data_IF_035211471764
#
_entry.id   IF_035211471764
#
_cell.length_a   1.000
_cell.length_b   1.000
_cell.length_c   1.000
_cell.angle_alpha   90.00
_cell.angle_beta   90.00
_cell.angle_gamma   90.00
#
_symmetry.space_group_name_H-M   'P 1'
#
loop_
_entity.id
_entity.type
_entity.pdbx_description
1 polymer ?
#
# COMPACT_ATOMS: atom_id res chain seq x y z
N UNK A 1 -9.92 -19.93 9.58
CA UNK A 1 -9.93 -18.88 10.69
C UNK A 1 -8.48 -18.10 11.48
N UNK A 2 -8.28 -18.12 10.95
CA UNK A 2 -6.70 -17.11 11.69
C UNK A 2 -5.95 -15.74 10.90
N UNK A 3 -6.52 -14.45 11.23
CA UNK A 3 -6.01 -13.66 11.11
C UNK A 3 -4.68 -13.35 11.49
N UNK A 4 -3.27 -13.76 11.15
CA UNK A 4 -2.21 -12.63 11.46
C UNK A 4 -1.67 -11.51 10.59
N UNK A 5 -1.63 -10.40 11.39
CA UNK A 5 -1.61 -8.98 10.73
C UNK A 5 -0.18 -9.09 10.16
N UNK A 6 -0.14 -8.63 8.83
CA UNK A 6 0.86 -7.98 8.36
C UNK A 6 1.25 -7.10 8.93
N UNK A 7 2.12 -6.50 9.26
CA UNK A 7 2.76 -4.86 9.93
C UNK A 7 2.86 -4.56 8.37
N UNK A 8 1.74 -3.64 8.27
CA UNK A 8 2.02 -2.28 6.91
C UNK A 8 2.79 -1.01 8.26
N UNK A 9 3.84 -1.55 7.97
CA UNK A 9 4.82 -0.58 7.59
C UNK A 9 4.38 0.84 6.73
N UNK A 10 3.73 1.07 7.44
CA UNK A 10 3.49 2.84 6.31
C UNK A 10 4.65 3.64 6.24
N UNK A 11 5.45 3.40 4.88
CA UNK A 11 6.41 4.46 4.24
C UNK A 11 5.66 5.44 4.61
N UNK A 12 5.29 6.25 5.79
CA UNK A 12 5.06 8.09 5.39
C UNK A 12 6.58 8.21 4.86
N UNK A 13 5.85 8.60 3.39
CA UNK A 13 6.71 9.49 2.58
C UNK A 13 6.69 10.96 3.33
N UNK A 14 7.94 11.02 4.45
CA UNK A 14 8.50 12.23 4.96
C UNK A 14 8.40 13.17 3.60
N UNK A 15 7.53 14.04 3.54
CA UNK A 15 7.43 14.95 2.87
C UNK A 15 8.27 16.31 3.53
N UNK A 16 9.90 16.01 3.63
CA UNK A 16 10.22 16.94 4.43
C UNK A 16 11.61 16.72 4.01
N UNK A 17 11.89 17.29 2.82
CA UNK A 17 13.18 18.10 2.78
C UNK A 17 13.20 18.22 1.35
N UNK A 18 12.64 19.75 1.24
CA UNK A 18 12.68 20.47 0.18
C UNK A 18 12.91 22.09 0.95
N UNK A 19 14.13 22.44 1.27
CA UNK A 19 14.20 23.52 2.17
C UNK A 19 14.83 24.55 1.36
N UNK A 20 14.60 25.70 1.31
CA UNK A 20 14.95 26.79 0.40
C UNK A 20 14.39 26.92 -0.91
N UNK A 21 13.45 27.58 -1.79
CA UNK A 21 13.60 28.13 -3.14
C UNK A 21 12.35 28.69 -3.44
N UNK A 22 12.14 30.01 -2.69
CA UNK A 22 11.32 30.83 -3.60
C UNK A 22 9.66 31.13 -3.19
N UNK A 23 9.09 31.62 -2.70
CA UNK A 23 7.50 32.01 -2.78
C UNK A 23 7.43 32.42 -3.80
N UNK A 24 7.41 31.65 -5.28
CA UNK A 24 7.27 32.10 -6.68
C UNK A 24 6.00 32.48 -6.29
N UNK A 25 5.23 33.60 -6.84
CA UNK A 25 3.66 33.92 -7.13
C UNK A 25 3.75 33.07 -8.35
N UNK A 26 3.43 31.76 -8.34
CA UNK A 26 2.64 31.25 -9.23
C UNK A 26 1.43 31.57 -9.83
N UNK A 27 1.30 33.11 -10.18
CA UNK A 27 0.05 33.55 -10.61
C UNK A 27 -0.59 32.96 -12.31
N UNK A 28 0.89 32.10 -12.99
CA UNK A 28 0.45 31.22 -14.51
C UNK A 28 1.19 30.23 -14.17
N UNK A 29 0.22 29.23 -13.72
CA UNK A 29 0.24 27.38 -14.13
C UNK A 29 1.01 27.05 -15.50
N UNK A 30 2.11 27.00 -16.09
CA UNK A 30 2.22 26.37 -17.43
C UNK A 30 1.47 25.27 -18.02
N UNK A 31 0.64 24.52 -17.22
CA UNK A 31 -0.54 23.40 -17.18
C UNK A 31 -1.64 23.40 -17.08
N UNK A 32 -2.49 24.69 -16.42
CA UNK A 32 -3.16 25.12 -15.98
C UNK A 32 -4.08 26.50 -16.24
N UNK A 33 -3.08 27.59 -16.66
CA UNK A 33 -3.37 28.64 -17.04
C UNK A 33 -3.38 29.74 -15.88
N UNK A 34 -3.57 31.36 -15.90
CA UNK A 34 -3.55 32.00 -15.33
C UNK A 34 -4.77 31.24 -13.96
N UNK A 35 -4.45 31.03 -12.77
CA UNK A 35 -5.00 30.99 -11.63
C UNK A 35 -5.35 32.26 -10.90
N UNK A 36 -5.39 33.63 -11.55
CA UNK A 36 -5.43 35.36 -10.98
C UNK A 36 -6.92 35.35 -10.86
N UNK A 37 -7.42 35.53 -9.90
CA UNK A 37 -8.86 36.00 -9.84
C UNK A 37 -9.16 36.57 -10.47
N UNK A 38 -10.04 37.18 -11.51
CA UNK A 38 -10.74 38.13 -12.31
C UNK A 38 -11.43 38.52 -11.33
N UNK A 39 -11.06 40.23 -11.31
CA UNK A 39 -12.00 40.90 -10.43
C UNK A 39 -13.29 41.25 -10.86
N UNK A 40 -14.56 40.47 -10.36
CA UNK A 40 -15.73 40.64 -10.57
C UNK A 40 -16.56 41.99 -10.05
N UNK A 41 -17.27 42.60 -11.05
CA UNK A 41 -17.25 44.13 -11.02
C UNK A 41 -18.41 43.99 -9.40
N UNK A 42 -17.92 44.92 -8.52
CA UNK A 42 -18.44 44.91 -7.36
C UNK A 42 -19.44 46.16 -7.76
N UNK A 43 -20.56 46.14 -7.93
CA UNK A 43 -20.99 47.55 -8.62
C UNK A 43 -22.01 47.38 -6.93
N UNK A 44 -22.43 46.76 -6.56
CA UNK A 44 -23.67 46.46 -5.47
C UNK A 44 -23.51 47.00 -4.39
N UNK A 45 -22.15 47.13 -3.91
CA UNK A 45 -21.37 48.34 -2.90
C UNK A 45 -22.15 49.29 -2.91
N UNK A 46 -22.65 50.02 -3.17
CA UNK A 46 -23.14 51.58 -2.71
C UNK A 46 -23.94 51.68 -1.90
N UNK A 47 -23.97 52.47 -1.07
CA UNK A 47 -24.69 53.17 0.22
C UNK A 47 -26.38 52.65 0.40
N UNK A 48 -26.47 53.52 -1.00
CA UNK A 48 -27.71 53.46 -1.68
C UNK A 48 -28.16 52.19 -1.74
N UNK A 49 -27.45 51.19 -2.82
CA UNK A 49 -28.16 49.56 -2.94
C UNK A 49 -28.29 49.00 -1.71
N UNK A 50 -26.85 49.33 -0.75
CA UNK A 50 -27.16 48.38 0.49
C UNK A 50 -28.74 48.57 1.39
N UNK A 51 -28.72 50.13 1.09
CA UNK A 51 -30.00 50.46 2.13
C UNK A 51 -31.63 49.88 1.27
N UNK A 52 -31.61 50.00 0.14
CA UNK A 52 -32.52 49.08 -0.48
C UNK A 52 -32.52 47.41 -0.36
N UNK A 53 -31.22 47.32 0.05
CA UNK A 53 -31.84 45.29 0.47
C UNK A 53 -32.09 45.36 2.01
N UNK A 54 -32.30 46.38 2.50
CA UNK A 54 -32.77 46.50 3.74
C UNK A 54 -34.07 47.32 3.88
N UNK A 55 -34.76 47.79 3.24
CA UNK A 55 -35.90 48.39 3.06
C UNK A 55 -36.66 47.73 1.53
N UNK A 56 -37.96 47.34 1.58
CA UNK A 56 -38.95 46.94 0.42
C UNK A 56 -39.15 48.33 -0.63
N UNK A 57 -38.24 49.20 -0.83
CA UNK A 57 -38.38 49.93 -1.67
C UNK A 57 -38.27 49.90 -3.09
N UNK A 58 -38.60 50.30 -3.99
CA UNK A 58 -38.72 49.69 -5.28
C UNK A 58 -37.52 50.52 -5.96
N UNK A 59 -36.68 49.47 -6.50
CA UNK A 59 -35.23 50.09 -7.09
C UNK A 59 -35.60 51.14 -8.36
N UNK A 60 -34.79 51.99 -9.17
CA UNK A 60 -34.99 52.59 -10.39
C UNK A 60 -34.72 51.59 -11.64
N UNK A 61 -35.88 51.54 -12.89
CA UNK A 61 -34.75 50.93 -13.81
C UNK A 61 -33.80 50.58 -14.05
N UNK A 62 -32.63 51.24 -13.99
CA UNK A 62 -31.28 51.49 -14.28
C UNK A 62 -30.69 50.64 -12.98
N UNK A 63 -30.81 50.73 -12.26
CA UNK A 63 -30.61 49.48 -10.83
C UNK A 63 -31.23 48.25 -11.13
N UNK A 64 -32.09 47.96 -11.65
CA UNK A 64 -32.98 46.95 -12.34
C UNK A 64 -31.68 46.04 -12.94
N UNK A 65 -31.52 47.51 -14.04
CA UNK A 65 -30.88 46.97 -15.76
C UNK A 65 -29.03 46.46 -15.07
N UNK A 66 -28.86 47.35 -14.14
CA UNK A 66 -27.91 47.18 -13.65
C UNK A 66 -27.33 45.59 -12.87
N UNK A 67 -28.42 45.78 -12.32
CA UNK A 67 -28.45 44.35 -11.70
C UNK A 67 -28.77 43.04 -11.92
N UNK A 68 -29.55 42.95 -12.92
CA UNK A 68 -30.01 42.10 -14.53
C UNK A 68 -28.46 41.60 -14.56
N UNK A 69 -27.65 42.86 -15.48
CA UNK A 69 -26.69 42.51 -16.04
C UNK A 69 -25.27 41.99 -14.95
N UNK A 70 -25.21 42.03 -13.93
CA UNK A 70 -24.35 41.56 -12.95
C UNK A 70 -24.71 39.81 -12.76
N UNK A 71 -25.89 39.60 -12.75
CA UNK A 71 -26.52 38.48 -12.30
C UNK A 71 -26.15 37.54 -13.52
N UNK A 72 -26.21 38.19 -14.72
CA UNK A 72 -26.38 37.09 -16.18
C UNK A 72 -24.37 37.41 -15.89
N UNK A 73 -23.48 38.40 -16.06
CA UNK A 73 -22.41 37.95 -15.75
C UNK A 73 -21.11 36.82 -14.50
N UNK A 74 -22.29 37.09 -13.79
CA UNK A 74 -21.82 36.30 -12.68
C UNK A 74 -22.36 34.96 -12.75
N UNK A 75 -23.13 34.57 -13.49
CA UNK A 75 -23.44 33.15 -13.65
C UNK A 75 -22.82 32.71 -14.78
N UNK A 76 -22.27 33.81 -16.09
CA UNK A 76 -21.80 33.06 -16.83
C UNK A 76 -19.99 32.43 -16.51
N UNK A 77 -19.39 33.58 -15.42
CA UNK A 77 -18.23 33.57 -14.77
C UNK A 77 -18.26 32.21 -14.10
N UNK A 78 -19.69 32.03 -13.09
CA UNK A 78 -19.56 30.44 -12.42
C UNK A 78 -19.79 29.11 -13.34
N UNK A 79 -20.35 29.53 -14.70
CA UNK A 79 -19.79 28.19 -15.26
C UNK A 79 -18.77 27.93 -16.11
N UNK A 80 -18.60 28.76 -16.44
CA UNK A 80 -16.66 29.04 -16.75
C UNK A 80 -15.78 28.13 -15.62
N UNK A 81 -15.62 28.94 -14.19
CA UNK A 81 -15.43 28.49 -13.51
C UNK A 81 -15.36 27.07 -13.38
N UNK A 82 -16.89 26.28 -13.33
CA UNK A 82 -17.25 24.80 -12.88
C UNK A 82 -16.88 24.10 -14.03
N UNK A 83 -16.44 24.54 -15.23
CA UNK A 83 -16.45 23.74 -16.21
C UNK A 83 -15.04 23.57 -16.36
N UNK A 84 -14.35 24.66 -15.62
CA UNK A 84 -12.39 24.43 -15.61
C UNK A 84 -11.83 23.61 -13.96
N UNK A 85 -13.30 23.46 -13.73
CA UNK A 85 -13.01 22.70 -12.48
C UNK A 85 -13.00 21.31 -12.93
N UNK A 86 -14.21 20.48 -13.58
CA UNK A 86 -14.63 19.38 -14.11
C UNK A 86 -13.28 19.09 -15.38
N UNK A 87 -12.90 19.90 -15.94
CA UNK A 87 -11.58 19.36 -16.50
C UNK A 87 -10.32 19.20 -15.60
N UNK A 88 -10.12 19.85 -14.54
CA UNK A 88 -9.18 19.27 -14.13
C UNK A 88 -8.98 18.76 -12.99
N UNK A 89 -10.36 18.15 -12.54
CA UNK A 89 -11.06 16.89 -12.33
C UNK A 89 -11.02 15.89 -12.30
N UNK A 90 -10.94 15.78 -14.04
CA UNK A 90 -11.00 14.50 -14.88
C UNK A 90 -9.23 14.18 -15.01
N UNK A 91 -8.47 15.60 -15.36
CA UNK A 91 -7.09 15.37 -15.76
C UNK A 91 -6.26 14.83 -14.32
N UNK A 92 -6.77 14.84 -13.19
CA UNK A 92 -6.41 14.36 -12.17
C UNK A 92 -6.69 13.16 -11.99
N UNK A 93 -8.07 12.21 -12.41
CA UNK A 93 -8.53 11.36 -12.46
C UNK A 93 -7.82 10.63 -13.31
N UNK A 94 -7.82 11.00 -14.18
CA UNK A 94 -6.55 10.06 -15.37
C UNK A 94 -5.38 9.82 -14.95
N UNK A 95 -4.47 10.84 -13.91
CA UNK A 95 -3.50 10.95 -13.58
C UNK A 95 -3.04 9.51 -12.11
N UNK A 96 -4.36 9.73 -11.85
CA UNK A 96 -4.47 8.69 -10.47
C UNK A 96 -4.80 7.49 -10.58
N UNK A 97 -5.78 7.19 -11.95
CA UNK A 97 -5.66 6.15 -12.82
C UNK A 97 -4.45 5.44 -13.18
N UNK A 98 -3.80 6.11 -13.91
CA UNK A 98 -1.83 5.64 -14.16
C UNK A 98 -1.06 5.35 -13.33
N UNK A 99 -1.02 5.93 -12.34
CA UNK A 99 -0.12 6.12 -11.00
C UNK A 99 -0.62 4.50 -10.31
N UNK A 100 -2.27 4.45 -10.21
CA UNK A 100 -2.91 2.80 -9.79
C UNK A 100 -1.96 1.77 -10.78
N UNK A 101 -2.34 1.90 -12.06
CA UNK A 101 -1.80 0.70 -13.10
C UNK A 101 -0.13 0.52 -12.63
N UNK A 102 0.50 1.65 -12.96
CA UNK A 102 2.30 1.31 -12.66
C UNK A 102 2.36 0.86 -11.44
N UNK A 103 1.62 1.14 -10.11
CA UNK A 103 2.27 1.00 -8.91
C UNK A 103 2.17 -0.90 -9.15
N UNK A 104 0.34 -1.40 -9.14
CA UNK A 104 0.30 -2.55 -9.91
C UNK A 104 1.17 -3.34 -10.24
N UNK A 105 1.40 -3.24 -11.53
CA UNK A 105 2.28 -3.57 -12.52
C UNK A 105 3.98 -3.89 -11.70
N UNK A 106 4.18 -2.88 -11.15
CA UNK A 106 5.82 -2.44 -10.66
C UNK A 106 5.39 -3.98 -9.06
N UNK A 107 4.21 -3.81 -8.76
CA UNK A 107 4.16 -4.89 -7.02
C UNK A 107 4.13 -6.24 -8.38
N UNK A 108 3.65 -6.07 -9.45
CA UNK A 108 3.88 -7.71 -9.80
C UNK A 108 5.08 -8.24 -10.09
N UNK A 109 5.61 -6.99 -11.40
CA UNK A 109 7.18 -7.65 -11.26
C UNK A 109 8.30 -7.45 -10.08
N UNK A 110 7.86 -6.95 -9.16
CA UNK A 110 8.99 -7.62 -7.99
C UNK A 110 8.42 -8.49 -7.57
N UNK A 111 6.93 -9.19 -7.61
CA UNK A 111 7.18 -10.29 -6.78
C UNK A 111 7.51 -11.65 -8.06
N UNK A 112 7.12 -11.34 -9.33
CA UNK A 112 7.98 -12.18 -10.79
C UNK A 112 9.91 -12.33 -10.07
N UNK A 113 10.20 -11.05 -9.68
CA UNK A 113 11.98 -10.68 -9.85
C UNK A 113 12.11 -11.02 -8.39
N UNK A 114 11.22 -11.64 -7.43
CA UNK A 114 11.97 -11.83 -6.07
C UNK A 114 12.76 -13.10 -6.18
N UNK A 115 13.82 -12.87 -4.94
CA UNK A 115 14.99 -14.26 -4.92
C UNK A 115 14.44 -15.66 -4.48
N UNK A 116 13.53 -15.68 -4.03
CA UNK A 116 12.84 -16.90 -4.03
C UNK A 116 12.44 -17.88 -5.16
N UNK A 117 12.34 -17.03 -6.30
CA UNK A 117 11.66 -17.88 -7.78
C UNK A 117 13.14 -17.94 -8.63
N UNK A 118 13.60 -17.37 -8.51
CA UNK A 118 15.35 -17.58 -9.38
C UNK A 118 16.78 -18.16 -8.45
N UNK A 119 16.11 -19.25 -7.24
CA UNK A 119 16.85 -19.74 -6.27
C UNK A 119 16.53 -21.34 -7.02
N UNK A 120 17.86 -21.65 -7.60
CA UNK A 120 17.74 -23.27 -8.45
C UNK A 120 17.49 -24.05 -7.09
N UNK A 121 16.76 -25.44 -7.89
CA UNK A 121 16.19 -26.55 -6.84
C UNK A 121 17.57 -26.96 -5.81
N UNK A 122 18.65 -26.80 -6.43
CA UNK A 122 19.53 -27.51 -5.68
C UNK A 122 20.21 -26.83 -4.29
N UNK A 123 20.52 -25.61 -5.32
CA UNK A 123 20.80 -24.55 -4.41
C UNK A 123 20.01 -24.48 -2.98
N UNK A 124 18.66 -24.57 -3.25
CA UNK A 124 17.34 -24.39 -2.20
C UNK A 124 17.74 -25.70 -1.30
N UNK A 125 17.93 -26.69 -2.01
CA UNK A 125 17.55 -27.90 -0.89
C UNK A 125 19.20 -28.03 -0.24
N UNK A 126 20.48 -27.68 -0.98
CA UNK A 126 21.95 -27.39 0.14
C UNK A 126 20.97 -26.46 0.87
N UNK A 127 20.86 -25.46 0.80
CA UNK A 127 20.32 -24.31 2.12
C UNK A 127 19.52 -25.01 3.17
N UNK A 128 18.52 -25.61 3.13
CA UNK A 128 17.55 -26.42 3.29
C UNK A 128 18.19 -27.71 4.40
N UNK A 129 18.91 -27.74 3.70
CA UNK A 129 19.72 -29.27 5.11
C UNK A 129 20.57 -28.46 5.96
N UNK A 130 20.77 -26.98 5.50
CA UNK A 130 21.51 -26.19 6.55
C UNK A 130 20.67 -25.90 7.81
N UNK A 131 19.64 -26.24 7.84
CA UNK A 131 18.43 -25.58 8.29
C UNK A 131 18.05 -26.83 9.92
N UNK A 132 18.12 -28.12 9.04
CA UNK A 132 18.48 -29.07 10.35
C UNK A 132 19.11 -29.74 10.35
N UNK A 133 18.32 -29.58 12.41
CA UNK A 133 19.84 -30.07 13.23
C UNK A 133 20.39 -31.58 12.82
N UNK A 134 21.68 -31.61 13.42
CA UNK A 134 22.46 -32.60 12.80
C UNK A 134 21.99 -33.47 14.03
N UNK A 135 21.73 -35.32 13.71
CA UNK A 135 21.37 -36.00 14.41
C UNK A 135 22.64 -36.01 15.93
N UNK A 136 23.44 -35.44 15.89
CA UNK A 136 24.02 -34.91 17.12
C UNK A 136 23.47 -34.14 18.23
N UNK A 137 23.32 -33.03 17.20
CA UNK A 137 22.32 -31.73 17.86
C UNK A 137 21.24 -31.85 18.09
N UNK A 138 20.83 -32.74 17.81
CA UNK A 138 19.23 -32.88 18.29
C UNK A 138 19.57 -34.03 19.64
N UNK A 139 20.44 -34.61 19.78
CA UNK A 139 20.57 -35.70 20.39
C UNK A 139 21.11 -34.93 22.16
N UNK A 140 22.06 -34.11 21.92
CA UNK A 140 22.37 -33.05 23.01
C UNK A 140 22.04 -31.85 23.30
N UNK A 141 20.43 -31.44 22.56
CA UNK A 141 19.08 -30.52 23.19
C UNK A 141 18.60 -30.94 24.29
N UNK A 142 18.96 -29.87 25.23
CA UNK A 142 17.91 -30.12 26.73
C UNK A 142 16.25 -30.19 26.45
N UNK A 143 15.61 -29.54 25.62
CA UNK A 143 14.72 -29.13 24.61
C UNK A 143 13.94 -30.11 24.02
N UNK A 144 13.01 -30.99 24.10
CA UNK A 144 12.10 -31.83 23.25
C UNK A 144 11.84 -31.12 21.77
N UNK A 145 13.30 -31.95 21.26
CA UNK A 145 12.86 -31.17 19.45
C UNK A 145 11.88 -32.48 18.98
N UNK A 146 10.61 -31.68 18.09
CA UNK A 146 9.94 -32.55 17.81
C UNK A 146 10.27 -32.26 16.14
N UNK A 147 10.73 -32.82 14.85
CA UNK A 147 10.32 -32.94 13.45
C UNK A 147 9.87 -32.56 12.88
N UNK A 148 8.23 -32.87 13.82
CA UNK A 148 6.90 -32.76 12.87
C UNK A 148 6.51 -31.77 13.20
N UNK A 149 6.76 -30.73 14.20
CA UNK A 149 6.48 -29.66 14.83
C UNK A 149 6.77 -28.19 13.48
N UNK A 150 5.63 -27.83 12.42
CA UNK A 150 5.16 -27.20 11.77
C UNK A 150 6.37 -26.13 12.44
N UNK A 151 6.68 -25.86 13.15
CA UNK A 151 7.33 -24.39 13.58
C UNK A 151 8.53 -24.49 13.34
N UNK A 152 9.04 -25.68 13.28
CA UNK A 152 10.69 -25.83 13.25
C UNK A 152 11.16 -25.99 11.42
N UNK A 153 12.24 -26.26 11.18
CA UNK A 153 12.70 -26.78 10.42
C UNK A 153 12.71 -27.80 10.02
N UNK A 154 12.38 -28.80 8.70
CA UNK A 154 12.55 -28.14 7.68
C UNK A 154 11.03 -27.53 7.18
N UNK A 155 10.25 -27.98 7.63
CA UNK A 155 8.29 -27.12 7.69
C UNK A 155 8.25 -25.50 7.39
N UNK A 156 9.07 -24.70 8.26
CA UNK A 156 9.24 -22.94 8.50
C UNK A 156 9.65 -22.82 7.01
N UNK A 157 10.69 -23.26 6.39
CA UNK A 157 10.71 -22.95 5.31
C UNK A 157 10.17 -23.12 3.85
N UNK A 158 9.24 -24.24 4.10
CA UNK A 158 8.00 -24.80 2.77
C UNK A 158 7.34 -24.36 3.50
N UNK A 159 6.83 -23.28 4.17
CA UNK A 159 5.89 -22.63 4.10
C UNK A 159 6.26 -21.07 3.24
N UNK A 160 7.09 -21.14 2.94
CA UNK A 160 7.35 -19.57 1.99
C UNK A 160 6.47 -19.92 0.49
N UNK A 161 6.52 -20.88 0.02
CA UNK A 161 5.80 -21.52 -1.37
C UNK A 161 5.77 -22.77 -1.90
N UNK A 162 4.65 -23.07 -2.61
CA UNK A 162 4.55 -23.99 -3.10
C UNK A 162 6.04 -24.87 -4.00
N UNK A 163 6.75 -24.31 -4.43
CA UNK A 163 7.82 -24.95 -4.70
C UNK A 163 8.81 -25.43 -4.22
N UNK A 164 9.25 -24.05 -3.04
CA UNK A 164 9.73 -24.72 -2.02
C UNK A 164 9.39 -26.04 -1.15
N UNK A 165 8.55 -25.94 -0.82
CA UNK A 165 7.61 -27.16 0.35
C UNK A 165 7.45 -28.62 -1.04
N UNK A 166 7.29 -28.69 -2.41
CA UNK A 166 7.80 -29.86 -2.91
C UNK A 166 9.50 -30.18 -3.00
N UNK A 167 10.51 -28.85 -3.01
CA UNK A 167 11.74 -29.58 -2.79
C UNK A 167 11.98 -30.17 -1.50
N UNK A 168 11.48 -29.44 -0.62
CA UNK A 168 11.70 -29.96 0.91
C UNK A 168 11.09 -31.98 0.98
N UNK A 169 9.75 -31.56 0.64
CA UNK A 169 8.89 -32.83 0.69
C UNK A 169 9.29 -33.93 0.00
N UNK A 170 10.21 -33.63 -1.42
CA UNK A 170 11.05 -34.85 -2.12
C UNK A 170 12.03 -34.87 -2.01
N UNK A 171 12.94 -34.23 -1.41
CA UNK A 171 14.09 -34.41 -1.09
C UNK A 171 14.85 -35.56 0.41
N UNK A 172 14.98 -36.70 0.02
CA UNK A 172 15.01 -37.77 1.29
C UNK A 172 15.72 -37.31 2.48
N UNK A 173 17.09 -36.36 1.99
CA UNK A 173 18.01 -36.15 2.87
C UNK A 173 17.83 -35.30 4.03
N UNK A 174 16.57 -34.24 3.79
CA UNK A 174 16.22 -33.60 4.85
C UNK A 174 15.00 -34.31 5.68
N UNK A 175 15.12 -35.50 5.40
CA UNK A 175 13.94 -36.70 6.31
C UNK A 175 14.86 -38.01 6.84
N UNK A 176 16.56 -37.69 6.74
CA UNK A 176 17.54 -39.22 6.97
C UNK A 176 17.22 -39.22 8.28
N UNK A 177 17.04 -38.58 9.07
CA UNK A 177 17.25 -37.88 10.66
C UNK A 177 15.60 -37.35 11.24
N UNK A 178 15.16 -38.02 12.00
CA UNK A 178 13.89 -37.19 12.57
C UNK A 178 13.87 -37.46 14.20
N UNK A 179 13.65 -36.69 14.94
CA UNK A 179 13.17 -36.81 16.33
C UNK A 179 11.91 -36.58 16.45
N UNK A 180 11.54 -37.53 17.35
CA UNK A 180 9.39 -37.55 17.53
C UNK A 180 9.17 -37.36 18.57
N UNK A 181 8.98 -36.70 19.37
CA UNK A 181 8.23 -36.54 20.60
C UNK A 181 6.77 -37.75 20.53
N UNK A 182 6.83 -38.78 21.39
CA UNK A 182 6.18 -39.41 21.78
C UNK A 182 5.59 -39.41 23.28
N UNK A 183 4.14 -39.44 22.98
CA UNK A 183 3.21 -39.21 24.50
C UNK A 183 2.68 -40.12 24.41
N UNK A 184 3.00 -41.02 25.69
CA UNK A 184 2.18 -42.69 26.53
C UNK A 184 1.09 -41.68 26.93
N UNK A 185 -0.44 -41.83 26.19
CA UNK A 185 -1.66 -41.90 27.15
C UNK A 185 -2.07 -42.89 27.97
N UNK A 186 -1.49 -43.32 28.10
CA UNK A 186 -1.38 -44.58 29.56
C UNK A 186 -0.04 -44.17 30.71
N UNK A 187 0.35 -43.49 30.27
CA UNK A 187 1.96 -43.00 31.74
C UNK A 187 2.10 -41.59 31.23
N UNK A 188 2.19 -40.92 32.50
CA UNK A 188 2.47 -39.29 32.13
C UNK A 188 4.03 -39.14 31.84
N UNK A 189 4.67 -40.51 31.10
CA UNK A 189 5.81 -40.18 30.72
C UNK A 189 6.49 -39.86 29.05
N UNK A 190 7.14 -38.87 28.56
CA UNK A 190 7.04 -38.50 27.16
C UNK A 190 8.26 -38.46 26.64
N UNK A 191 8.67 -39.61 25.88
CA UNK A 191 10.09 -40.50 25.34
C UNK A 191 10.36 -39.27 23.83
N UNK A 192 11.56 -38.73 23.84
CA UNK A 192 12.11 -38.36 22.58
C UNK A 192 12.80 -39.99 21.71
N UNK A 193 11.94 -39.95 20.38
CA UNK A 193 12.96 -40.81 19.60
C UNK A 193 13.28 -40.94 18.96
N UNK A 194 15.01 -41.01 18.10
CA UNK A 194 15.20 -40.81 16.88
C UNK A 194 15.40 -41.89 15.66
N UNK A 195 14.84 -41.04 15.00
CA UNK A 195 14.73 -42.61 13.92
C UNK A 195 15.54 -41.85 12.27
N UNK A 196 16.14 -42.92 12.00
CA UNK A 196 17.68 -42.73 11.08
C UNK A 196 17.11 -43.18 9.92
N UNK A 197 16.30 -42.71 8.76
CA UNK A 197 16.02 -43.48 7.56
C UNK A 197 16.39 -43.09 6.56
N UNK A 198 17.73 -42.77 6.53
CA UNK A 198 18.89 -42.73 5.67
C UNK A 198 20.59 -42.98 6.09
N UNK A 199 21.46 -42.81 4.96
CA UNK A 199 22.59 -42.08 5.52
C UNK A 199 22.53 -41.04 4.67
N UNK A 200 23.03 -39.49 5.35
CA UNK A 200 23.03 -38.56 4.97
C UNK A 200 24.72 -38.30 4.60
#
# INVERSE_FOLDING_TARGET
LHHYKYSHSTNSISIRQISGKQHRDFINCPLCGSVARQPFPQSIRRPHILQLLQCNDVPTDAELSCSQEIVKKASGHIAELDERIADARKTRDALLSECISIEEDSKDARVLSSPVRRLPPDVFRAISLETILSPFQTMSRSDYYNSLDHKNSPWMVSQVCHGWRLIIVSSPELWSSMSLILSNHFSSSIFCQMFMLGRR
#
